data_IF_503291064980
#
_entry.id   IF_503291064980
#
_cell.length_a   1.000
_cell.length_b   1.000
_cell.length_c   1.000
_cell.angle_alpha   90.00
_cell.angle_beta   90.00
_cell.angle_gamma   90.00
#
_symmetry.space_group_name_H-M   'P 1'
#
loop_
_entity.id
_entity.type
_entity.pdbx_description
1 polymer ?
#
# COMPACT_ATOMS: atom_id res chain seq x y z
N UNK A 1 0.61 -10.73 -5.34
CA UNK A 1 1.47 -10.98 -6.46
C UNK A 1 2.43 -10.53 -7.11
N UNK A 2 3.13 -11.48 -6.82
CA UNK A 2 4.74 -11.90 -6.88
C UNK A 2 5.34 -11.20 -8.46
N UNK A 3 5.88 -10.03 -8.85
CA UNK A 3 6.19 -9.46 -9.82
C UNK A 3 7.61 -9.61 -9.80
N UNK A 4 8.61 -10.07 -10.66
CA UNK A 4 10.13 -9.92 -10.67
C UNK A 4 10.53 -8.39 -11.04
N UNK A 5 10.83 -7.93 -10.50
CA UNK A 5 12.06 -6.48 -10.43
C UNK A 5 12.03 -6.36 -11.94
N UNK A 6 13.11 -7.58 -12.77
CA UNK A 6 13.38 -7.34 -14.13
C UNK A 6 12.38 -7.54 -15.43
N UNK A 7 10.69 -7.80 -14.73
CA UNK A 7 10.20 -7.99 -16.03
C UNK A 7 9.54 -6.26 -16.29
N UNK A 8 9.47 -5.41 -14.78
CA UNK A 8 8.99 -3.77 -15.30
C UNK A 8 9.95 -3.07 -16.21
N UNK A 9 10.01 -3.63 -17.31
CA UNK A 9 10.81 -2.79 -18.07
C UNK A 9 10.69 -1.67 -18.00
N UNK A 10 11.00 -0.88 -19.46
CA UNK A 10 10.22 -0.09 -19.89
C UNK A 10 8.88 0.69 -20.09
N UNK A 11 8.02 -0.65 -19.82
CA UNK A 11 6.38 -0.02 -20.12
C UNK A 11 6.08 -0.17 -18.49
N UNK A 12 4.61 0.74 -18.49
CA UNK A 12 4.17 0.27 -16.64
C UNK A 12 3.15 -1.08 -17.13
N UNK A 13 3.23 -1.43 -16.03
CA UNK A 13 2.81 -2.53 -15.46
C UNK A 13 1.20 -2.44 -14.55
N UNK A 14 -0.19 -2.26 -14.71
CA UNK A 14 -0.92 -2.61 -13.88
C UNK A 14 -1.43 -4.02 -13.25
N UNK A 15 -1.43 -3.61 -12.16
CA UNK A 15 -2.08 -4.25 -11.06
C UNK A 15 -3.33 -4.28 -10.93
N UNK A 16 -3.84 -5.16 -10.15
CA UNK A 16 -5.26 -5.35 -8.96
C UNK A 16 -5.09 -6.39 -8.54
N UNK A 17 -5.08 -6.18 -7.14
CA UNK A 17 -5.31 -7.26 -6.19
C UNK A 17 -6.51 -7.22 -5.42
N UNK A 18 -7.74 -8.00 -5.14
CA UNK A 18 -8.20 -8.28 -4.48
C UNK A 18 -8.55 -8.68 -3.12
N UNK A 19 -9.05 -8.22 -2.03
CA UNK A 19 -9.20 -9.08 -0.59
C UNK A 19 -10.27 -9.15 -0.08
N UNK A 20 -11.04 -10.42 0.42
CA UNK A 20 -12.54 -10.41 1.00
C UNK A 20 -13.68 -10.15 0.14
N UNK A 21 -13.25 -9.84 -1.25
CA UNK A 21 -14.19 -9.76 -2.15
C UNK A 21 -14.42 -7.87 -2.58
N UNK A 22 -14.23 -7.73 -1.77
CA UNK A 22 -14.97 -5.54 -0.99
C UNK A 22 -13.75 -4.95 -0.82
N UNK A 23 -12.45 -5.75 -0.88
CA UNK A 23 -11.31 -4.30 -0.41
C UNK A 23 -10.28 -4.36 -1.85
N UNK A 24 -9.94 -3.86 -2.62
CA UNK A 24 -9.49 -3.54 -3.72
C UNK A 24 -8.07 -2.53 -3.67
N UNK A 25 -6.78 -3.42 -4.41
CA UNK A 25 -5.85 -2.44 -4.38
C UNK A 25 -5.45 -2.96 -6.03
N UNK A 26 -5.45 -1.31 -6.56
CA UNK A 26 -5.25 -1.48 -8.25
C UNK A 26 -4.31 -0.25 -8.49
N UNK A 27 -3.19 -0.46 -9.63
CA UNK A 27 -2.47 0.85 -9.85
C UNK A 27 -1.64 0.31 -10.70
N UNK A 28 -0.52 1.11 -11.07
CA UNK A 28 0.79 0.79 -11.83
C UNK A 28 2.06 0.89 -11.14
N UNK A 29 2.86 -0.25 -11.85
CA UNK A 29 4.20 -0.01 -11.31
C UNK A 29 4.79 0.23 -12.38
N UNK A 30 5.85 1.56 -12.43
CA UNK A 30 6.65 2.31 -13.21
C UNK A 30 8.13 2.41 -12.95
N UNK A 31 8.73 1.79 -13.63
CA UNK A 31 10.42 1.54 -13.52
C UNK A 31 10.76 3.14 -13.59
N UNK A 32 11.43 3.61 -12.21
CA UNK A 32 12.38 4.84 -12.30
C UNK A 32 13.82 4.82 -12.33
N UNK A 33 14.50 3.57 -12.49
CA UNK A 33 15.86 3.19 -12.53
C UNK A 33 16.33 1.76 -12.48
N UNK A 34 17.43 1.19 -12.56
CA UNK A 34 17.49 -0.38 -12.85
C UNK A 34 16.94 -1.30 -11.31
N UNK A 35 16.79 -0.25 -10.47
CA UNK A 35 17.00 -0.46 -8.40
C UNK A 35 15.58 -0.40 -8.29
N UNK A 36 15.22 1.03 -8.93
CA UNK A 36 13.84 1.68 -8.49
C UNK A 36 12.89 1.36 -9.39
N UNK A 37 11.46 1.23 -8.73
CA UNK A 37 10.26 1.06 -8.93
C UNK A 37 9.19 1.86 -8.50
N UNK A 38 8.63 2.64 -9.29
CA UNK A 38 7.41 3.60 -8.36
C UNK A 38 5.69 2.68 -8.54
N UNK A 39 5.69 2.51 -7.26
CA UNK A 39 4.34 1.96 -6.86
C UNK A 39 2.93 3.30 -7.03
N UNK A 40 2.55 3.13 -8.01
CA UNK A 40 0.97 4.31 -7.66
C UNK A 40 -0.32 3.48 -7.84
N UNK A 41 -1.10 3.81 -6.84
CA UNK A 41 -1.81 3.21 -6.81
C UNK A 41 -3.29 3.39 -5.48
N UNK A 42 -4.02 2.68 -5.72
CA UNK A 42 -5.03 3.18 -4.54
C UNK A 42 -5.53 1.94 -3.75
N UNK A 43 -5.99 1.90 -2.69
CA UNK A 43 -6.64 0.91 -1.65
C UNK A 43 -8.21 1.59 -1.34
N UNK A 44 -8.93 0.98 -2.01
CA UNK A 44 -10.70 1.11 -2.20
C UNK A 44 -11.64 -0.17 -1.74
N UNK A 45 -12.43 0.26 -0.82
CA UNK A 45 -13.42 -0.58 -0.34
C UNK A 45 -13.91 -0.51 1.23
N UNK A 46 -13.84 -1.60 1.80
CA UNK A 46 -14.66 -1.84 3.58
C UNK A 46 -14.55 -2.75 4.27
N UNK A 47 -13.82 -2.43 5.56
CA UNK A 47 -13.36 -3.13 6.54
C UNK A 47 -14.05 -3.24 7.74
N UNK A 48 -14.25 -4.54 8.20
CA UNK A 48 -14.42 -4.50 9.67
C UNK A 48 -13.22 -3.62 10.52
N UNK A 49 -13.72 -2.95 11.58
CA UNK A 49 -12.33 -2.09 12.27
C UNK A 49 -13.30 -1.78 13.55
N UNK A 50 -12.67 -2.03 14.78
CA UNK A 50 -12.78 -1.76 15.94
C UNK A 50 -12.65 -0.35 16.37
N UNK A 51 -13.70 0.43 16.76
CA UNK A 51 -13.59 2.00 17.32
C UNK A 51 -12.51 2.31 18.66
N UNK A 52 -11.67 2.49 18.16
CA UNK A 52 -10.36 2.93 19.29
C UNK A 52 -11.07 3.82 20.22
N UNK A 53 -12.08 4.27 20.70
CA UNK A 53 -12.60 4.77 21.66
C UNK A 53 -13.40 4.07 22.36
N UNK A 54 -14.40 3.24 22.23
CA UNK A 54 -15.24 2.52 22.54
C UNK A 54 -15.20 1.20 22.31
N UNK A 55 -14.46 0.55 21.58
CA UNK A 55 -14.50 -0.81 21.52
C UNK A 55 -15.10 -1.42 20.50
N UNK A 56 -16.76 -0.97 20.00
CA UNK A 56 -17.77 -1.36 19.20
C UNK A 56 -17.13 -1.32 18.05
N UNK A 57 -17.45 -2.56 17.18
CA UNK A 57 -16.73 -2.81 15.65
C UNK A 57 -17.99 -2.23 14.53
N UNK A 58 -17.81 -1.67 13.77
CA UNK A 58 -18.04 -0.86 12.66
C UNK A 58 -17.74 -1.13 11.01
N UNK A 59 -17.86 -0.89 10.08
CA UNK A 59 -17.52 -0.51 8.73
C UNK A 59 -17.07 0.52 8.80
N UNK A 60 -15.60 0.71 8.51
CA UNK A 60 -14.91 1.06 8.28
C UNK A 60 -14.55 1.71 6.51
N UNK A 61 -15.55 2.62 5.65
CA UNK A 61 -14.78 2.88 4.94
C UNK A 61 -13.51 2.98 3.83
N UNK A 62 -12.92 2.44 3.11
CA UNK A 62 -11.42 2.66 2.96
C UNK A 62 -11.18 3.62 1.74
N UNK A 63 -10.40 4.72 1.20
CA UNK A 63 -10.08 5.48 -0.21
C UNK A 63 -9.21 6.11 0.44
N UNK A 64 -7.60 5.40 -0.22
CA UNK A 64 -6.19 5.83 0.49
C UNK A 64 -5.29 5.28 -0.95
N UNK A 65 -4.50 6.87 -1.15
CA UNK A 65 -3.95 6.96 -2.64
C UNK A 65 -2.30 6.44 -1.82
N UNK A 66 -1.87 5.55 -2.68
CA UNK A 66 -0.41 4.77 -2.14
C UNK A 66 0.30 5.23 -3.53
N UNK A 67 1.71 6.02 -3.05
CA UNK A 67 2.84 6.13 -3.61
C UNK A 67 3.80 5.94 -2.71
N UNK A 68 4.70 5.06 -3.47
CA UNK A 68 5.60 3.50 -2.83
C UNK A 68 6.95 3.76 -3.69
N UNK A 69 8.11 4.00 -3.44
CA UNK A 69 9.22 3.76 -4.13
C UNK A 69 9.87 2.19 -3.46
N UNK A 70 9.28 1.08 -4.23
CA UNK A 70 9.98 -0.17 -4.73
C UNK A 70 11.40 -0.45 -5.15
N UNK A 71 11.95 -0.91 -3.97
CA UNK A 71 13.54 -0.81 -4.47
C UNK A 71 14.42 -2.57 -4.48
N UNK A 72 14.70 -2.59 -5.23
CA UNK A 72 15.74 -3.86 -5.62
C UNK A 72 17.07 -4.26 -4.62
N UNK A 73 16.84 -4.08 -3.28
CA UNK A 73 18.10 -3.97 -2.19
C UNK A 73 17.83 -2.99 -1.85
N UNK A 74 18.98 -2.46 -1.13
CA UNK A 74 18.70 -1.43 0.14
C UNK A 74 19.01 -0.12 -1.04
N UNK A 75 17.67 0.93 -0.14
CA UNK A 75 17.80 1.85 -0.93
C UNK A 75 18.18 2.81 -0.02
N UNK A 76 19.37 3.54 -1.01
CA UNK A 76 20.21 4.73 -0.78
C UNK A 76 19.93 6.13 -1.12
N UNK A 77 19.14 6.71 0.07
CA UNK A 77 18.60 8.41 -0.02
C UNK A 77 19.60 8.99 -0.23
N UNK A 78 19.56 9.68 -1.79
CA UNK A 78 20.44 10.54 -2.02
C UNK A 78 20.35 12.21 -1.69
N UNK A 79 18.77 12.49 -1.68
CA UNK A 79 19.00 13.82 -1.48
C UNK A 79 17.69 14.26 0.03
N UNK A 80 18.26 13.40 1.19
CA UNK A 80 17.79 13.63 2.31
C UNK A 80 16.41 14.15 2.35
N UNK A 81 15.75 13.20 1.15
CA UNK A 81 13.66 13.41 0.96
C UNK A 81 13.84 11.88 2.09
N UNK A 82 12.77 12.37 2.97
CA UNK A 82 11.71 11.58 3.56
C UNK A 82 10.80 10.68 2.36
N UNK A 83 11.42 9.49 1.51
CA UNK A 83 11.29 8.67 0.92
C UNK A 83 10.48 7.65 1.42
N UNK A 84 9.15 7.31 1.13
CA UNK A 84 8.43 6.19 1.29
C UNK A 84 8.75 5.07 0.47
N UNK A 85 9.55 4.29 1.22
CA UNK A 85 10.17 3.25 0.45
C UNK A 85 10.22 2.22 0.58
N UNK A 86 9.97 1.01 0.05
CA UNK A 86 9.98 -0.99 0.88
C UNK A 86 10.98 -1.47 0.27
N UNK A 87 12.03 -2.15 0.47
CA UNK A 87 13.12 -3.07 0.30
C UNK A 87 12.95 -4.12 0.31
N UNK A 88 13.64 -4.61 -1.16
CA UNK A 88 12.71 -6.19 -1.03
C UNK A 88 15.03 -6.85 -1.50
N UNK A 89 14.51 -8.13 -1.48
CA UNK A 89 16.07 -8.94 -0.89
C UNK A 89 16.19 -9.81 -1.94
N UNK A 90 15.03 -10.41 -2.55
CA UNK A 90 15.00 -11.85 -3.72
C UNK A 90 14.71 -11.30 -4.76
N UNK A 91 14.91 -10.30 -5.13
CA UNK A 91 14.42 -9.57 -6.77
C UNK A 91 12.87 -9.70 -7.17
N UNK A 92 12.16 -9.82 -5.87
CA UNK A 92 10.76 -10.00 -6.39
C UNK A 92 9.94 -8.94 -5.60
N UNK A 93 8.94 -8.28 -6.36
CA UNK A 93 7.83 -7.21 -5.15
C UNK A 93 6.73 -8.22 -4.80
N UNK A 94 6.63 -8.31 -4.18
CA UNK A 94 5.21 -9.46 -3.53
C UNK A 94 4.12 -7.65 -3.31
N UNK A 95 2.86 -7.70 -3.90
CA UNK A 95 2.13 -6.73 -3.94
C UNK A 95 1.24 -6.75 -2.61
N UNK A 96 0.86 -8.71 -2.57
CA UNK A 96 0.26 -8.85 -1.31
C UNK A 96 0.64 -7.95 0.09
N UNK A 97 2.19 -8.46 0.16
CA UNK A 97 3.01 -7.82 1.57
C UNK A 97 2.86 -5.84 1.95
N UNK A 98 2.84 -5.26 0.17
CA UNK A 98 2.64 -3.75 0.22
C UNK A 98 1.20 -3.93 0.11
N UNK A 99 0.46 -4.14 -0.09
CA UNK A 99 -1.33 -4.34 0.17
C UNK A 99 -1.40 -4.13 1.95
N UNK A 100 -0.54 -5.47 2.53
CA UNK A 100 -1.11 -5.28 3.98
C UNK A 100 -0.41 -4.49 5.07
N UNK A 101 1.26 -3.77 4.49
CA UNK A 101 1.68 -3.08 5.12
C UNK A 101 0.61 -1.63 5.11
N UNK A 102 0.25 -0.77 3.62
CA UNK A 102 -0.55 -0.17 3.34
C UNK A 102 -1.85 -0.06 4.63
N UNK A 103 -2.40 -1.75 4.59
CA UNK A 103 -3.38 -1.31 5.13
C UNK A 103 -3.22 -1.39 6.82
N UNK A 104 -2.87 -1.64 7.13
CA UNK A 104 -2.00 -1.65 8.91
C UNK A 104 -1.46 -0.69 9.04
N UNK A 105 -0.37 0.33 7.90
CA UNK A 105 -0.35 1.89 7.94
C UNK A 105 -1.73 2.82 8.13
N UNK A 106 -2.44 2.24 7.26
CA UNK A 106 -4.19 3.10 7.58
C UNK A 106 -4.84 2.63 8.57
N UNK A 107 -4.75 1.70 9.03
CA UNK A 107 -5.04 1.18 10.71
C UNK A 107 -4.68 2.29 11.61
N UNK A 108 -3.54 2.45 11.62
CA UNK A 108 -2.31 3.15 12.51
C UNK A 108 -3.17 4.20 13.39
N UNK A 109 -4.41 5.61 11.90
CA UNK A 109 -4.65 6.22 12.10
C UNK A 109 -5.87 5.95 13.43
N UNK A 110 -6.49 7.12 13.73
CA UNK A 110 -7.77 6.75 14.81
C UNK A 110 -8.67 6.67 13.99
N UNK A 111 -10.03 6.07 14.26
CA UNK A 111 -11.16 6.07 13.54
C UNK A 111 -11.92 5.30 14.74
N UNK A 112 -13.47 6.41 14.93
CA UNK A 112 -14.43 6.35 15.66
C UNK A 112 -15.74 5.96 15.10
N UNK A 113 -16.28 5.15 15.41
CA UNK A 113 -18.12 4.78 14.91
C UNK A 113 -18.29 6.27 15.33
N UNK A 114 -19.70 6.44 14.89
CA UNK A 114 -20.73 7.64 14.20
C UNK A 114 -20.87 7.78 16.20
N UNK A 115 -21.03 6.93 17.09
CA UNK A 115 -21.73 7.34 18.50
C UNK A 115 -20.47 8.36 19.14
N UNK A 116 -19.22 8.04 18.30
CA UNK A 116 -17.73 8.30 19.19
C UNK A 116 -17.31 9.97 18.31
N UNK A 117 -17.27 9.85 16.94
CA UNK A 117 -17.19 11.02 16.02
C UNK A 117 -17.66 12.16 16.31
N UNK A 118 -18.28 12.76 17.31
CA UNK A 118 -18.42 14.03 17.69
C UNK A 118 -18.54 13.98 19.45
N UNK A 119 -17.97 13.54 20.24
CA UNK A 119 -17.67 13.58 21.67
C UNK A 119 -16.34 13.99 22.21
#
# INVERSE_FOLDING_TARGET
MIIPFSKIANKEINFELVRNNDLFFSGILKRKDPFLVKCQGTIKGEIKYICDRCGDEFILPIDQDVELNLSDGVYKDRENELSDTVEFFDGNIDLKEVFESELEAFKSDYFYCEKCKNL
#
